data_IF_506461827415
#
_entry.id   IF_506461827415
#
_cell.length_a   1.000
_cell.length_b   1.000
_cell.length_c   1.000
_cell.angle_alpha   90.00
_cell.angle_beta   90.00
_cell.angle_gamma   90.00
#
_symmetry.space_group_name_H-M   'P 1'
#
loop_
_entity.id
_entity.type
_entity.pdbx_description
1 polymer ?
#
# COMPACT_ATOMS: atom_id res chain seq x y z
N UNK A 1 12.43 0.51 24.40
CA UNK A 1 11.37 -0.60 24.39
C UNK A 1 12.44 -1.99 23.66
N UNK A 2 12.41 -2.99 24.59
CA UNK A 2 12.36 -4.15 23.86
C UNK A 2 11.61 -5.16 23.87
N UNK A 3 10.84 -5.44 23.07
CA UNK A 3 10.15 -6.64 23.30
C UNK A 3 10.83 -8.36 22.99
N UNK A 4 10.37 -8.86 23.96
CA UNK A 4 10.66 -10.11 24.57
C UNK A 4 9.93 -10.96 23.97
N UNK A 5 10.26 -12.14 23.56
CA UNK A 5 9.94 -13.44 22.99
C UNK A 5 9.02 -14.21 24.08
N UNK A 6 9.60 -14.20 25.49
CA UNK A 6 8.92 -15.18 26.34
C UNK A 6 7.79 -14.02 26.78
N UNK A 7 7.71 -12.61 26.48
CA UNK A 7 6.53 -12.17 27.46
C UNK A 7 6.09 -11.70 25.76
N UNK A 8 5.90 -11.77 24.78
CA UNK A 8 4.44 -11.80 23.63
C UNK A 8 5.01 -12.80 22.55
N UNK A 9 4.09 -13.15 22.03
CA UNK A 9 3.86 -14.19 21.04
C UNK A 9 4.34 -13.53 20.19
N UNK A 10 5.77 -13.67 19.62
CA UNK A 10 6.55 -13.04 18.35
C UNK A 10 8.05 -13.33 18.68
N UNK A 11 8.67 -12.66 17.29
CA UNK A 11 9.80 -12.61 17.39
C UNK A 11 10.46 -11.40 18.20
N UNK A 12 11.66 -11.54 19.30
CA UNK A 12 12.10 -10.22 19.82
C UNK A 12 12.71 -9.16 19.12
N UNK A 13 12.14 -7.57 19.01
CA UNK A 13 12.09 -6.21 18.74
C UNK A 13 12.68 -5.80 19.60
N UNK A 14 13.74 -4.33 18.78
CA UNK A 14 13.74 -3.25 19.68
C UNK A 14 13.48 -2.53 19.31
N UNK A 15 12.77 -0.98 19.77
CA UNK A 15 12.44 0.27 19.22
C UNK A 15 13.15 1.41 20.24
N UNK A 16 13.96 1.83 19.56
CA UNK A 16 14.39 3.44 20.21
C UNK A 16 13.95 4.15 19.27
N UNK A 17 13.11 5.24 19.99
CA UNK A 17 12.95 6.58 19.44
C UNK A 17 13.99 7.58 20.08
N UNK A 18 14.73 8.10 19.66
CA UNK A 18 15.74 9.26 19.90
C UNK A 18 15.48 10.77 19.84
N UNK A 19 15.52 11.26 20.83
CA UNK A 19 15.36 12.72 20.83
C UNK A 19 16.99 13.34 20.67
N UNK A 20 17.33 14.49 20.25
CA UNK A 20 18.71 14.91 20.78
C UNK A 20 17.81 16.44 21.38
N UNK A 21 18.65 16.85 22.99
CA UNK A 21 18.15 17.67 23.55
C UNK A 21 18.57 19.07 22.61
N UNK A 22 18.56 19.92 22.51
CA UNK A 22 19.01 21.51 22.59
C UNK A 22 17.89 22.39 21.55
N UNK A 23 18.61 23.71 21.08
CA UNK A 23 17.47 24.36 20.09
C UNK A 23 17.91 23.73 19.12
N UNK A 24 16.17 23.13 18.17
CA UNK A 24 16.21 23.15 16.80
C UNK A 24 17.02 24.49 15.90
N UNK A 25 18.69 24.59 16.17
CA UNK A 25 19.23 25.24 14.61
C UNK A 25 18.35 24.91 13.35
N UNK A 26 17.46 25.12 12.48
CA UNK A 26 16.55 25.23 11.71
C UNK A 26 16.81 24.29 11.09
N UNK A 27 16.38 23.09 10.57
CA UNK A 27 16.49 22.25 9.75
C UNK A 27 16.23 22.32 8.36
N UNK A 28 15.55 23.69 8.25
CA UNK A 28 15.44 23.92 7.15
C UNK A 28 16.33 24.42 6.61
N UNK A 29 17.68 25.13 7.70
CA UNK A 29 18.86 25.53 7.23
C UNK A 29 20.22 24.82 7.07
N UNK A 30 20.08 22.84 7.40
CA UNK A 30 20.74 22.77 6.87
C UNK A 30 20.86 21.88 5.29
N UNK A 31 21.78 22.26 4.61
CA UNK A 31 22.31 22.02 2.56
C UNK A 31 21.44 20.75 2.86
N UNK A 32 20.00 20.40 2.50
CA UNK A 32 19.23 19.33 2.14
C UNK A 32 20.86 19.01 0.84
N UNK A 33 21.30 18.24 0.65
CA UNK A 33 22.22 17.97 -0.22
C UNK A 33 21.09 17.55 -1.64
N UNK A 34 21.44 18.35 -2.93
CA UNK A 34 20.72 18.33 -4.08
C UNK A 34 19.93 16.56 -3.90
N UNK A 35 19.06 16.69 -3.86
CA UNK A 35 18.80 14.91 -3.64
C UNK A 35 19.07 14.45 -5.52
N UNK A 36 20.10 13.60 -5.31
CA UNK A 36 20.29 12.94 -6.24
C UNK A 36 19.27 11.96 -6.99
N UNK A 37 17.94 11.67 -6.01
CA UNK A 37 17.05 11.11 -6.22
C UNK A 37 15.66 11.71 -7.03
N UNK A 38 16.23 11.32 -8.54
CA UNK A 38 15.26 12.02 -9.53
C UNK A 38 13.62 11.69 -8.82
N UNK A 39 12.87 13.12 -8.67
CA UNK A 39 11.55 12.69 -8.47
C UNK A 39 10.86 12.64 -9.68
N UNK A 40 10.11 11.84 -9.53
CA UNK A 40 9.09 11.55 -10.74
C UNK A 40 8.24 12.59 -11.23
N UNK A 41 8.20 13.62 -12.01
CA UNK A 41 7.30 14.27 -12.86
C UNK A 41 5.77 13.39 -12.81
N UNK A 42 5.09 14.62 -12.95
CA UNK A 42 3.18 14.20 -12.91
C UNK A 42 2.93 13.24 -14.07
N UNK A 43 3.50 13.84 -14.91
CA UNK A 43 3.50 13.28 -16.85
C UNK A 43 4.34 11.56 -16.29
N UNK A 44 5.48 11.59 -15.66
CA UNK A 44 5.71 10.19 -15.72
C UNK A 44 4.95 9.69 -14.87
N UNK A 45 4.02 9.85 -14.00
CA UNK A 45 3.19 9.26 -12.92
C UNK A 45 1.75 9.20 -13.55
N UNK A 46 1.45 9.53 -14.95
CA UNK A 46 0.00 9.70 -15.84
C UNK A 46 -0.89 8.36 -15.41
N UNK A 47 -0.20 7.19 -15.65
CA UNK A 47 -1.33 6.08 -15.18
C UNK A 47 -1.22 6.06 -13.63
N UNK A 48 -0.67 6.05 -13.07
CA UNK A 48 -1.06 5.64 -11.88
C UNK A 48 -2.01 7.09 -11.48
N UNK A 49 -1.94 8.20 -11.94
CA UNK A 49 -3.06 9.46 -11.24
C UNK A 49 -3.83 9.08 -11.86
N UNK A 50 -4.39 8.50 -13.38
CA UNK A 50 -5.44 7.99 -13.72
C UNK A 50 -6.16 7.27 -13.20
N UNK A 51 -4.82 6.01 -12.24
CA UNK A 51 -5.65 5.20 -11.57
C UNK A 51 -6.40 5.86 -10.52
N UNK A 52 -5.69 7.04 -9.16
CA UNK A 52 -5.71 7.02 -8.33
C UNK A 52 -7.31 8.17 -8.66
N UNK A 53 -7.03 9.11 -9.46
CA UNK A 53 -9.03 9.43 -9.83
C UNK A 53 -9.95 8.71 -10.00
N UNK A 54 -9.86 7.69 -10.25
CA UNK A 54 -10.80 6.91 -10.68
C UNK A 54 -10.90 5.79 -9.31
N UNK A 55 -9.89 5.14 -9.04
CA UNK A 55 -10.12 4.49 -7.62
C UNK A 55 -10.28 5.12 -6.43
N UNK A 56 -9.22 6.16 -5.85
CA UNK A 56 -9.29 6.74 -4.99
C UNK A 56 -9.89 7.69 -4.90
N UNK A 57 -10.13 7.89 -3.53
CA UNK A 57 -11.21 9.53 -2.77
C UNK A 57 -9.98 10.31 -2.38
N UNK A 58 -10.18 12.01 -2.91
CA UNK A 58 -9.25 12.69 -2.27
C UNK A 58 -7.73 12.60 -2.33
N UNK A 59 -7.42 11.93 -3.31
CA UNK A 59 -5.43 11.94 -2.97
C UNK A 59 -5.32 13.16 -3.65
N UNK A 60 -4.49 13.57 -2.80
CA UNK A 60 -3.90 15.23 -3.05
C UNK A 60 -2.64 15.25 -3.70
N UNK A 61 -2.20 13.90 -4.40
CA UNK A 61 -1.04 14.23 -4.72
C UNK A 61 0.44 13.62 -3.52
N UNK A 62 1.53 13.87 -4.08
CA UNK A 62 2.94 13.51 -3.13
C UNK A 62 4.49 13.32 -3.73
N UNK A 63 4.81 13.63 -3.19
CA UNK A 63 6.61 13.42 -3.88
C UNK A 63 6.44 12.06 -4.21
N UNK A 64 7.02 12.02 -5.57
CA UNK A 64 7.01 10.76 -6.10
C UNK A 64 8.39 10.29 -6.00
N UNK A 65 8.70 8.76 -6.09
CA UNK A 65 10.01 7.83 -6.82
C UNK A 65 10.25 6.98 -7.31
N UNK A 66 10.89 7.23 -8.62
CA UNK A 66 11.08 5.41 -8.99
C UNK A 66 12.14 5.06 -8.87
N UNK A 67 11.77 3.08 -8.19
CA UNK A 67 12.93 2.46 -8.18
C UNK A 67 12.96 1.19 -9.13
N UNK A 68 13.49 1.81 -10.51
CA UNK A 68 12.89 1.03 -11.75
C UNK A 68 11.64 1.42 -12.77
N UNK A 69 10.49 0.10 -12.67
CA UNK A 69 9.12 0.30 -12.58
C UNK A 69 8.16 0.89 -11.29
N UNK A 70 8.87 0.49 -10.12
CA UNK A 70 8.13 0.78 -8.90
C UNK A 70 8.28 1.99 -8.59
N UNK A 71 6.50 2.63 -8.34
CA UNK A 71 6.65 3.78 -7.69
C UNK A 71 6.41 3.79 -6.16
N UNK A 72 6.88 4.70 -5.58
CA UNK A 72 6.61 5.08 -4.40
C UNK A 72 6.72 6.64 -3.91
N UNK A 73 5.79 6.91 -2.94
CA UNK A 73 5.22 7.66 -2.10
C UNK A 73 6.36 8.12 -0.97
N UNK A 74 7.00 9.16 -1.15
CA UNK A 74 8.01 9.60 -0.19
C UNK A 74 6.96 10.51 0.85
N UNK A 75 7.63 10.56 2.01
CA UNK A 75 6.96 11.06 3.12
C UNK A 75 7.78 12.42 2.81
N UNK A 76 7.07 13.62 3.95
CA UNK A 76 7.41 14.99 3.20
C UNK A 76 8.67 15.21 3.97
N UNK A 77 9.82 16.25 3.39
CA UNK A 77 10.86 16.28 4.23
C UNK A 77 11.94 14.74 4.30
N UNK A 78 11.75 13.89 2.93
CA UNK A 78 12.81 12.82 3.03
C UNK A 78 14.22 13.51 2.63
N UNK A 79 14.88 13.26 3.43
CA UNK A 79 16.37 13.56 3.24
C UNK A 79 16.71 12.78 1.51
N UNK A 80 17.80 12.88 1.28
CA UNK A 80 18.64 12.53 0.26
C UNK A 80 19.13 10.85 0.14
N UNK A 81 18.76 10.50 -0.66
CA UNK A 81 18.65 8.55 -0.22
C UNK A 81 20.47 8.29 -1.06
N UNK A 82 20.71 9.53 -1.73
CA UNK A 82 22.32 9.18 -2.10
C UNK A 82 23.24 8.60 -1.41
N UNK A 83 23.97 7.38 -2.22
CA UNK A 83 24.93 6.54 -0.97
C UNK A 83 24.09 5.58 0.12
N UNK A 84 23.43 5.53 0.32
CA UNK A 84 22.35 4.38 1.06
C UNK A 84 21.36 3.58 0.12
N UNK A 85 21.83 2.38 0.96
CA UNK A 85 21.36 1.43 0.54
C UNK A 85 19.98 1.19 0.98
N UNK A 86 18.79 1.87 -0.04
CA UNK A 86 17.05 2.13 0.64
C UNK A 86 16.92 0.83 0.11
N UNK A 87 15.92 0.07 0.65
CA UNK A 87 15.12 -0.96 0.20
C UNK A 87 13.78 -0.55 0.26
N UNK A 88 13.29 0.33 1.38
CA UNK A 88 11.97 1.20 0.36
C UNK A 88 12.12 2.26 1.27
N UNK A 89 11.72 3.10 0.07
CA UNK A 89 12.01 4.46 0.93
C UNK A 89 10.89 5.48 0.89
N UNK A 90 9.27 4.49 0.81
CA UNK A 90 8.51 4.99 1.24
C UNK A 90 6.98 3.96 1.09
N UNK A 91 6.28 4.80 1.32
CA UNK A 91 4.90 3.42 0.41
C UNK A 91 5.29 3.14 -1.03
N UNK A 92 5.33 2.17 -1.36
CA UNK A 92 5.32 1.35 -2.29
C UNK A 92 3.87 1.52 -2.99
N UNK A 93 3.22 2.51 -3.85
CA UNK A 93 2.35 2.22 -4.53
C UNK A 93 1.97 1.39 -5.27
N UNK A 94 2.76 1.09 -6.40
CA UNK A 94 2.74 0.21 -7.68
C UNK A 94 3.95 0.20 -8.62
N UNK A 95 3.42 -0.37 -9.46
CA UNK A 95 4.04 -1.21 -10.70
C UNK A 95 3.76 -0.39 -11.70
N UNK A 96 4.70 0.56 -12.83
CA UNK A 96 4.01 0.99 -14.05
C UNK A 96 4.50 0.14 -15.28
N UNK A 97 3.63 0.06 -16.17
CA UNK A 97 3.57 -0.88 -17.02
C UNK A 97 3.01 -0.22 -18.30
N UNK A 98 3.59 -0.55 -19.58
CA UNK A 98 3.00 -0.11 -20.61
C UNK A 98 1.54 0.32 -20.77
N UNK A 99 1.17 1.37 -20.72
CA UNK A 99 -0.22 2.14 -20.67
C UNK A 99 -1.59 1.57 -19.58
N UNK A 100 -0.82 0.87 -18.23
CA UNK A 100 -1.60 0.92 -16.75
C UNK A 100 -0.91 0.96 -15.77
N UNK A 101 -1.09 0.91 -14.43
CA UNK A 101 -1.10 1.08 -13.30
C UNK A 101 -1.57 -0.52 -12.71
N UNK A 102 -0.73 -0.95 -12.02
CA UNK A 102 -0.80 -2.26 -11.28
C UNK A 102 -0.61 -1.83 -9.90
N UNK A 103 -1.67 -1.52 -9.28
CA UNK A 103 -1.53 -0.88 -7.78
C UNK A 103 -1.21 -2.16 -6.75
N UNK A 104 0.19 -2.01 -5.91
CA UNK A 104 0.47 -2.65 -5.30
C UNK A 104 -0.71 -3.08 -3.54
N UNK A 105 0.01 -4.18 -3.19
CA UNK A 105 -0.80 -4.50 -1.79
C UNK A 105 0.12 -3.77 -0.82
N UNK A 106 0.55 -2.99 -0.62
CA UNK A 106 1.63 -2.19 0.32
C UNK A 106 0.48 -0.89 0.45
N UNK A 107 -0.19 -0.70 -0.60
CA UNK A 107 -1.13 0.87 -1.16
C UNK A 107 -2.14 -0.09 -0.70
N UNK A 108 -2.96 -0.93 -0.92
CA UNK A 108 -4.08 -1.33 -0.43
C UNK A 108 -4.37 -1.81 1.07
N UNK A 109 -3.00 -2.18 1.85
CA UNK A 109 -2.95 -1.96 3.03
C UNK A 109 -2.86 -1.01 4.03
N UNK A 110 -2.46 0.41 3.48
CA UNK A 110 -2.32 1.50 3.70
C UNK A 110 -3.69 2.45 3.91
N UNK A 111 -4.87 1.80 3.08
CA UNK A 111 -6.17 2.19 2.72
C UNK A 111 -6.75 1.78 3.66
N UNK A 112 -8.32 2.63 3.72
CA UNK A 112 -9.32 2.33 4.59
C UNK A 112 -10.22 2.01 3.34
N UNK A 113 -11.77 1.45 3.87
CA UNK A 113 -12.39 1.54 2.72
C UNK A 113 -12.93 2.74 2.54
N UNK A 114 -13.19 4.02 2.71
CA UNK A 114 -13.80 4.90 2.51
C UNK A 114 -12.85 5.93 2.13
N UNK A 115 -11.83 5.31 1.72
CA UNK A 115 -10.58 6.29 0.76
C UNK A 115 -11.00 5.59 -0.54
N UNK A 116 -11.47 4.95 -0.49
CA UNK A 116 -11.51 4.05 -2.26
C UNK A 116 -12.53 4.35 -2.63
N UNK A 117 -13.12 4.19 -4.00
CA UNK A 117 -14.35 4.31 -4.82
C UNK A 117 -14.86 3.05 -4.83
N UNK A 118 -14.26 1.83 -4.81
CA UNK A 118 -15.34 0.94 -4.73
C UNK A 118 -14.28 -0.22 -3.74
N UNK A 119 -15.30 -0.78 -2.88
CA UNK A 119 -14.73 -1.92 -1.77
C UNK A 119 -15.58 -3.13 -2.26
N UNK A 120 -14.98 -4.17 -1.80
CA UNK A 120 -15.87 -5.43 -1.40
C UNK A 120 -15.72 -6.08 -0.04
N UNK A 121 -16.64 -6.33 0.29
CA UNK A 121 -16.52 -6.89 2.14
C UNK A 121 -17.02 -8.28 1.90
N UNK A 122 -15.69 -9.33 2.21
CA UNK A 122 -15.66 -10.47 2.43
C UNK A 122 -16.16 -11.53 3.13
N UNK A 123 -16.86 -10.76 4.56
CA UNK A 123 -17.37 -11.16 5.93
C UNK A 123 -18.87 -10.84 5.85
N UNK A 124 -19.69 -11.62 5.79
CA UNK A 124 -20.93 -11.68 5.50
C UNK A 124 -21.70 -11.80 7.28
N UNK A 125 -22.80 -11.22 7.32
CA UNK A 125 -23.16 -11.76 9.11
C UNK A 125 -22.84 -11.03 10.27
N UNK A 126 -23.82 -10.78 10.93
CA UNK A 126 -23.60 -9.82 12.07
C UNK A 126 -23.42 -10.69 13.10
N UNK A 127 -23.98 -11.32 13.63
CA UNK A 127 -23.60 -12.42 14.60
C UNK A 127 -23.35 -13.72 14.27
N UNK A 128 -23.05 -14.36 13.21
CA UNK A 128 -22.51 -15.65 12.96
C UNK A 128 -21.66 -15.18 11.29
N UNK A 129 -20.39 -15.21 11.95
CA UNK A 129 -19.59 -14.20 10.48
C UNK A 129 -19.17 -15.49 10.08
N UNK A 130 -19.06 -15.52 8.36
CA UNK A 130 -18.76 -16.64 7.50
C UNK A 130 -17.54 -15.74 7.25
N UNK A 131 -16.07 -16.96 7.42
CA UNK A 131 -15.17 -16.41 7.01
C UNK A 131 -14.47 -17.01 5.29
N UNK A 132 -15.29 -17.75 5.44
CA UNK A 132 -14.80 -19.03 4.35
C UNK A 132 -14.14 -18.06 2.94
N UNK A 133 -15.25 -17.23 2.90
CA UNK A 133 -14.68 -16.41 1.37
C UNK A 133 -13.35 -15.84 1.63
N UNK A 134 -13.46 -15.32 3.05
CA UNK A 134 -11.55 -14.48 3.04
C UNK A 134 -10.84 -15.49 3.03
N UNK A 135 -10.53 -16.84 3.57
CA UNK A 135 -9.59 -17.68 3.23
C UNK A 135 -9.42 -18.03 1.53
N UNK A 136 -10.78 -18.90 1.16
CA UNK A 136 -10.69 -18.57 0.04
C UNK A 136 -9.73 -17.58 -1.14
N UNK A 137 -10.13 -15.75 -0.82
CA UNK A 137 -9.74 -15.11 -1.31
C UNK A 137 -8.26 -15.05 -0.95
N UNK A 138 -7.82 -14.92 0.28
CA UNK A 138 -6.39 -15.41 0.63
C UNK A 138 -5.41 -16.46 0.11
N UNK A 139 -5.89 -18.10 -0.45
CA UNK A 139 -5.69 -19.03 -1.11
C UNK A 139 -5.67 -18.54 -2.68
N UNK A 140 -6.19 -17.49 -3.07
CA UNK A 140 -5.73 -17.23 -4.43
C UNK A 140 -7.44 -17.09 -5.69
N UNK A 141 -8.16 -17.42 -4.93
CA UNK A 141 -9.43 -17.78 -5.49
C UNK A 141 -10.25 -16.71 -6.21
N UNK A 142 -10.96 -16.62 -7.06
CA UNK A 142 -12.07 -15.74 -7.69
C UNK A 142 -13.47 -15.74 -7.13
N UNK A 143 -14.04 -14.99 -7.53
CA UNK A 143 -15.74 -15.17 -7.20
C UNK A 143 -16.71 -14.12 -7.97
N UNK A 144 -17.84 -14.67 -8.67
CA UNK A 144 -18.57 -13.67 -9.19
C UNK A 144 -18.81 -12.31 -8.34
N UNK A 145 -19.29 -11.32 -8.96
CA UNK A 145 -19.74 -9.78 -8.63
C UNK A 145 -20.32 -9.25 -9.68
N UNK A 146 -21.38 -8.90 -9.25
CA UNK A 146 -22.05 -7.96 -10.24
C UNK A 146 -21.93 -6.46 -9.51
N UNK A 147 -21.14 -5.52 -10.58
CA UNK A 147 -20.79 -3.89 -9.30
C UNK A 147 -20.14 -3.62 -11.10
N UNK A 148 -19.48 -2.07 -10.41
CA UNK A 148 -18.67 -1.59 -11.49
C UNK A 148 -17.29 -2.49 -12.25
N UNK A 149 -16.82 -2.35 -13.64
CA UNK A 149 -15.82 -2.39 -13.89
C UNK A 149 -14.56 -1.62 -13.10
N UNK A 150 -13.39 -2.19 -12.20
CA UNK A 150 -12.60 -1.51 -11.87
C UNK A 150 -11.67 -2.26 -10.59
N UNK A 151 -11.01 -1.55 -9.79
CA UNK A 151 -10.22 -1.70 -8.93
C UNK A 151 -10.76 -1.88 -7.86
N UNK A 152 -11.07 -2.70 -7.07
CA UNK A 152 -11.88 -3.27 -5.14
C UNK A 152 -10.91 -3.14 -4.72
N UNK A 153 -10.65 -2.35 -3.29
CA UNK A 153 -10.29 -2.88 -2.19
C UNK A 153 -10.94 -4.00 -1.66
N UNK A 154 -10.05 -4.97 -1.49
CA UNK A 154 -11.16 -6.29 -0.70
C UNK A 154 -10.79 -5.87 0.84
N UNK A 155 -11.91 -6.24 1.60
CA UNK A 155 -12.02 -6.31 3.00
C UNK A 155 -12.37 -7.31 3.94
N UNK A 156 -11.74 -7.38 5.17
CA UNK A 156 -12.16 -8.27 6.28
C UNK A 156 -12.98 -6.98 7.13
N UNK A 157 -13.93 -7.61 8.13
CA UNK A 157 -14.64 -6.83 8.98
C UNK A 157 -14.15 -5.32 8.82
N UNK A 158 -14.02 -4.61 7.88
CA UNK A 158 -13.62 -3.26 7.43
C UNK A 158 -12.03 -3.07 7.19
N UNK A 159 -11.19 -4.02 7.44
CA UNK A 159 -10.03 -4.35 7.50
C UNK A 159 -9.31 -4.37 5.72
N UNK A 160 -8.67 -3.83 5.04
CA UNK A 160 -8.09 -3.96 3.57
C UNK A 160 -7.06 -5.17 4.34
N UNK A 161 -7.37 -6.18 2.94
CA UNK A 161 -5.99 -7.05 3.08
C UNK A 161 -5.64 -7.22 1.43
N UNK A 162 -6.46 -6.28 0.60
CA UNK A 162 -5.39 -6.66 -1.07
C UNK A 162 -6.70 -5.88 -1.74
N UNK A 163 -5.83 -6.28 -3.35
CA UNK A 163 -6.77 -5.24 -4.40
C UNK A 163 -7.40 -6.72 -4.73
N UNK A 164 -8.32 -6.34 -5.54
CA UNK A 164 -9.68 -7.25 -6.85
C UNK A 164 -9.31 -6.48 -7.67
N UNK A 165 -9.81 -6.93 -9.03
CA UNK A 165 -10.01 -5.94 -10.23
C UNK A 165 -11.72 -6.99 -10.66
N UNK A 166 -12.72 -6.21 -10.94
CA UNK A 166 -13.70 -6.96 -11.14
C UNK A 166 -13.71 -6.45 -13.15
N UNK A 167 -13.80 -7.35 -13.96
CA UNK A 167 -13.66 -7.34 -14.99
C UNK A 167 -14.41 -8.93 -15.47
N UNK A 168 -15.73 -8.85 -16.41
CA UNK A 168 -16.61 -10.02 -17.09
C UNK A 168 -17.38 -10.19 -15.93
N UNK A 169 -18.03 -9.82 -15.01
CA UNK A 169 -18.74 -10.40 -13.55
C UNK A 169 -17.69 -10.92 -12.83
N UNK A 170 -16.57 -10.92 -12.57
CA UNK A 170 -15.73 -12.07 -11.87
C UNK A 170 -14.69 -11.38 -11.26
N UNK A 171 -14.42 -11.25 -9.95
CA UNK A 171 -13.23 -10.38 -9.31
C UNK A 171 -12.31 -11.24 -9.30
N UNK A 172 -11.21 -10.94 -9.59
CA UNK A 172 -10.09 -11.62 -10.52
C UNK A 172 -9.60 -11.02 -8.63
N UNK A 173 -8.36 -12.17 -8.77
CA UNK A 173 -7.54 -11.75 -7.12
C UNK A 173 -6.30 -11.57 -7.56
N UNK A 174 -6.13 -10.19 -6.93
CA UNK A 174 -4.48 -9.80 -7.02
C UNK A 174 -3.99 -9.61 -5.78
N UNK A 175 -4.44 -10.68 -4.89
CA UNK A 175 -3.26 -11.15 -3.49
C UNK A 175 -2.30 -11.69 -4.09
N UNK A 176 -1.35 -10.99 -3.89
CA UNK A 176 0.48 -11.41 -3.93
C UNK A 176 0.56 -13.12 -3.72
N UNK A 177 1.54 -13.53 -5.18
CA UNK A 177 1.13 -15.38 -5.07
C UNK A 177 1.93 -15.58 -3.94
N UNK A 178 3.36 -14.98 -3.32
CA UNK A 178 4.23 -15.22 -2.56
C UNK A 178 3.19 -15.16 -1.04
N UNK A 179 2.34 -14.87 -0.97
CA UNK A 179 2.00 -14.63 0.13
C UNK A 179 0.42 -15.73 0.47
N UNK A 180 0.12 -16.45 -0.68
CA UNK A 180 -1.08 -17.21 -0.79
C UNK A 180 -0.32 -18.56 0.10
N UNK A 181 -1.22 -18.99 0.99
CA UNK A 181 -1.12 -20.30 1.90
C UNK A 181 -2.69 -20.79 1.89
N UNK A 182 -2.14 -22.27 1.92
CA UNK A 182 -3.77 -23.07 2.14
C UNK A 182 -4.49 -22.96 3.51
N UNK A 183 -4.96 -21.69 3.41
CA UNK A 183 -5.52 -21.26 4.95
C UNK A 183 -6.89 -22.26 4.98
N UNK A 184 -6.52 -22.80 5.99
CA UNK A 184 -8.83 -23.78 6.39
C UNK A 184 -9.05 -23.43 7.51
#
# INVERSE_FOLDING_TARGET
MRLWPHKLKGEGHFLAVLRKEGTLSDISSLPLRKDGNRRASEKECGEFLTFASQSLKGWQGGNYLFFGEQLYLLPPGMPSLKGLKVLRPGLHLGTMKKNRFEPSHALALALKPDEVCLSAELVSGEENKDYGPAFAWLNGETFPLTGEKGWYLITVDGYSIGWGKLAGGIMKNHYPKGLRKNWR
#
